data_IF_511358817758
#
_entry.id   IF_511358817758
#
_cell.length_a   1.000
_cell.length_b   1.000
_cell.length_c   1.000
_cell.angle_alpha   90.00
_cell.angle_beta   90.00
_cell.angle_gamma   90.00
#
_symmetry.space_group_name_H-M   'P 1'
#
loop_
_entity.id
_entity.type
_entity.pdbx_description
1 polymer ?
#
# COMPACT_ATOMS: atom_id res chain seq x y z
N UNK A 1 18.02 65.24 8.11
CA UNK A 1 18.85 64.30 7.85
C UNK A 1 18.11 63.36 8.60
N UNK A 2 17.85 61.56 7.29
CA UNK A 2 17.22 60.84 7.79
C UNK A 2 17.93 59.74 8.60
N UNK A 3 17.11 58.84 9.32
CA UNK A 3 16.95 57.33 9.57
C UNK A 3 16.51 56.76 10.77
N UNK A 4 15.12 57.18 10.87
CA UNK A 4 14.25 55.57 12.03
C UNK A 4 14.71 54.82 11.28
N UNK A 5 15.56 53.94 12.18
CA UNK A 5 15.26 52.20 12.06
C UNK A 5 14.69 51.80 13.14
N UNK A 6 13.01 51.15 11.72
CA UNK A 6 12.08 49.72 12.54
C UNK A 6 12.35 48.81 12.11
N UNK A 7 13.06 48.38 12.87
CA UNK A 7 13.51 46.53 12.92
C UNK A 7 12.57 46.16 13.38
N UNK A 8 11.59 45.62 12.07
CA UNK A 8 10.17 44.83 12.20
C UNK A 8 10.59 43.35 11.94
N UNK A 9 11.39 42.24 12.64
CA UNK A 9 11.82 41.13 12.91
C UNK A 9 10.54 40.60 12.99
N UNK A 10 9.29 40.31 12.39
CA UNK A 10 8.23 39.60 12.68
C UNK A 10 8.84 37.86 12.66
N UNK A 11 8.81 37.31 13.73
CA UNK A 11 9.08 35.89 13.90
C UNK A 11 7.62 35.20 12.57
N UNK A 12 8.89 34.38 11.62
CA UNK A 12 7.95 33.74 10.76
C UNK A 12 8.07 32.08 11.64
N UNK A 13 6.40 32.14 12.07
CA UNK A 13 5.88 30.87 12.75
C UNK A 13 5.30 29.90 11.31
N UNK A 14 6.08 29.85 11.02
CA UNK A 14 6.34 28.39 9.59
C UNK A 14 6.83 27.10 10.72
N UNK A 15 5.64 26.62 11.40
CA UNK A 15 6.34 25.18 12.14
C UNK A 15 6.26 23.88 10.79
N UNK A 16 7.21 23.53 10.42
CA UNK A 16 7.66 22.78 9.30
C UNK A 16 6.45 21.87 9.26
N UNK A 17 4.84 21.79 8.53
CA UNK A 17 4.79 21.35 7.78
C UNK A 17 5.07 19.75 7.24
N UNK A 18 4.66 19.16 8.40
CA UNK A 18 5.49 17.54 7.88
C UNK A 18 4.93 17.52 6.50
N UNK A 19 6.11 17.64 5.59
CA UNK A 19 6.05 17.20 3.96
C UNK A 19 4.54 17.35 3.32
N UNK A 20 3.91 18.52 3.22
CA UNK A 20 2.64 18.70 2.13
C UNK A 20 3.46 18.06 0.71
N UNK A 21 2.85 17.09 0.18
CA UNK A 21 2.96 17.77 -1.35
C UNK A 21 2.43 18.27 -2.48
N UNK A 22 2.76 18.95 -2.85
CA UNK A 22 2.31 19.90 -4.20
C UNK A 22 2.01 19.29 -5.37
N UNK A 23 0.58 19.64 -5.70
CA UNK A 23 -0.40 19.21 -6.90
C UNK A 23 -0.54 20.10 -7.79
N UNK A 24 0.40 20.48 -8.85
CA UNK A 24 -0.40 21.28 -9.83
C UNK A 24 -1.75 21.33 -10.49
N UNK A 25 -3.26 21.56 -10.48
CA UNK A 25 -4.33 21.85 -11.32
C UNK A 25 -4.40 22.47 -12.12
N UNK A 26 -4.85 22.12 -13.23
CA UNK A 26 -6.10 22.76 -13.93
C UNK A 26 -7.02 23.13 -13.46
N UNK A 27 -7.44 24.44 -13.59
CA UNK A 27 -8.91 24.71 -13.40
C UNK A 27 -9.56 26.03 -14.38
N UNK A 28 -10.28 26.07 -15.17
CA UNK A 28 -10.77 27.05 -15.93
C UNK A 28 -11.12 28.26 -15.22
N UNK A 29 -11.13 29.27 -15.63
CA UNK A 29 -11.17 30.67 -15.13
C UNK A 29 -12.46 30.58 -14.12
N UNK A 30 -13.63 30.68 -14.87
CA UNK A 30 -15.04 30.40 -13.91
C UNK A 30 -14.86 29.32 -12.67
N UNK A 31 -14.67 28.39 -12.60
CA UNK A 31 -14.46 27.97 -11.39
C UNK A 31 -13.25 28.18 -10.52
N UNK A 32 -11.77 28.56 -10.98
CA UNK A 32 -10.77 29.13 -10.10
C UNK A 32 -12.00 30.33 -9.65
N UNK A 33 -12.65 31.40 -9.89
CA UNK A 33 -13.02 32.07 -9.47
C UNK A 33 -14.24 31.95 -8.67
N UNK A 34 -14.94 30.69 -8.43
CA UNK A 34 -16.09 30.35 -7.69
C UNK A 34 -15.10 29.72 -6.30
N UNK A 35 -14.02 29.14 -6.18
CA UNK A 35 -13.20 28.54 -5.63
C UNK A 35 -12.50 29.87 -4.66
N UNK A 36 -12.22 30.98 -5.43
CA UNK A 36 -11.82 32.04 -4.41
C UNK A 36 -12.68 32.34 -3.54
N UNK A 37 -13.85 32.66 -4.41
CA UNK A 37 -15.36 33.57 -3.38
C UNK A 37 -15.28 32.26 -2.20
N UNK A 38 -15.20 30.85 -2.24
CA UNK A 38 -15.87 30.02 -1.24
C UNK A 38 -14.88 29.96 -0.38
N UNK A 39 -13.58 30.34 -0.44
CA UNK A 39 -12.49 30.34 0.48
C UNK A 39 -12.49 31.94 1.01
N UNK A 40 -12.91 32.43 0.46
CA UNK A 40 -13.11 33.75 1.11
C UNK A 40 -14.03 33.50 2.16
N UNK A 41 -15.39 33.18 2.01
CA UNK A 41 -16.27 33.06 2.73
C UNK A 41 -16.40 32.18 3.71
N UNK A 42 -15.49 31.53 4.14
CA UNK A 42 -14.76 30.27 4.79
C UNK A 42 -13.66 30.73 5.33
N UNK A 43 -13.16 32.17 5.37
CA UNK A 43 -11.74 32.91 5.60
C UNK A 43 -10.59 31.53 5.93
N UNK A 44 -10.47 30.94 4.61
CA UNK A 44 -9.21 29.84 4.45
C UNK A 44 -8.48 30.54 3.44
N UNK A 45 -7.14 29.95 3.10
CA UNK A 45 -6.54 30.09 1.71
C UNK A 45 -7.60 29.34 0.58
N UNK A 46 -7.08 29.63 -0.85
CA UNK A 46 -7.67 28.73 -1.47
C UNK A 46 -7.69 27.20 -1.92
N UNK A 47 -5.98 27.22 -1.46
CA UNK A 47 -5.08 25.59 -0.94
C UNK A 47 -6.20 25.03 -0.05
N UNK A 48 -6.20 25.66 0.92
CA UNK A 48 -6.90 24.85 2.28
C UNK A 48 -8.83 24.76 1.90
N UNK A 49 -8.98 25.31 0.93
CA UNK A 49 -9.94 25.26 0.85
C UNK A 49 -10.69 24.16 -0.65
N UNK A 50 -9.55 24.10 -1.43
CA UNK A 50 -9.56 23.08 -1.92
C UNK A 50 -8.98 21.16 -1.11
N UNK A 51 -8.23 21.15 -0.41
CA UNK A 51 -7.65 20.11 0.69
C UNK A 51 -9.33 19.73 1.29
N UNK A 52 -9.82 20.68 1.83
CA UNK A 52 -11.29 20.56 2.64
C UNK A 52 -12.54 19.71 1.06
N UNK A 53 -12.49 20.62 0.02
CA UNK A 53 -13.39 19.82 -0.58
C UNK A 53 -13.04 18.88 -1.13
N UNK A 54 -11.64 18.07 -0.77
CA UNK A 54 -10.84 16.49 -1.90
C UNK A 54 -11.32 15.90 -0.54
N UNK A 55 -11.40 16.30 0.71
CA UNK A 55 -11.69 15.10 2.09
C UNK A 55 -12.85 15.37 2.19
N UNK A 56 -13.56 16.03 1.88
CA UNK A 56 -15.50 16.16 1.94
C UNK A 56 -15.87 15.63 1.13
N UNK A 57 -15.00 15.64 -1.22
CA UNK A 57 -15.44 14.32 -1.56
C UNK A 57 -15.09 13.17 -1.52
N UNK A 58 -14.08 12.75 -1.01
CA UNK A 58 -13.83 11.44 -0.60
C UNK A 58 -14.81 10.62 0.32
N UNK A 59 -14.94 11.93 1.51
CA UNK A 59 -16.20 10.99 2.01
C UNK A 59 -17.28 10.53 1.47
N UNK A 60 -17.71 11.11 0.20
CA UNK A 60 -19.05 10.42 -0.78
C UNK A 60 -18.43 9.56 -1.79
N UNK A 61 -17.43 9.32 -2.00
CA UNK A 61 -17.40 8.39 -2.81
C UNK A 61 -17.25 6.93 -2.55
N UNK A 62 -18.12 6.24 -2.88
CA UNK A 62 -18.57 5.02 -2.64
C UNK A 62 -17.46 4.08 -3.23
N UNK A 63 -17.14 3.05 -2.48
CA UNK A 63 -16.30 1.70 -3.07
C UNK A 63 -16.68 0.54 -3.01
N UNK A 64 -17.68 0.56 -2.30
CA UNK A 64 -18.44 -0.61 -2.04
C UNK A 64 -20.41 -0.42 -1.90
N UNK A 65 -20.84 -0.37 -2.83
CA UNK A 65 -22.17 -0.08 -2.74
C UNK A 65 -22.61 -0.77 -1.47
N UNK A 66 -24.00 0.41 -0.91
CA UNK A 66 -24.71 -0.53 0.64
C UNK A 66 -25.03 -1.65 0.08
N UNK A 67 -25.81 -2.60 1.20
CA UNK A 67 -26.28 -3.87 1.55
C UNK A 67 -27.81 -3.08 1.64
N UNK A 68 -28.24 -4.67 1.91
CA UNK A 68 -29.63 -4.29 2.77
C UNK A 68 -29.61 -3.81 4.22
N UNK A 69 -30.53 -3.46 4.59
CA UNK A 69 -30.87 -3.12 6.17
C UNK A 69 -30.00 -1.54 6.82
N UNK A 70 -30.26 -0.73 5.74
CA UNK A 70 -29.36 0.61 5.91
C UNK A 70 -27.92 0.82 6.18
N UNK A 71 -27.28 -0.10 4.96
CA UNK A 71 -25.91 -0.45 4.59
C UNK A 71 -25.49 1.04 4.36
N UNK A 72 -24.89 2.12 4.93
CA UNK A 72 -24.36 2.89 4.02
C UNK A 72 -23.69 3.00 2.99
N UNK A 73 -23.02 1.82 2.69
CA UNK A 73 -21.87 1.23 2.00
C UNK A 73 -20.60 1.71 2.51
N UNK A 74 -19.26 2.02 1.57
CA UNK A 74 -18.35 1.82 2.21
C UNK A 74 -17.60 2.93 1.38
N UNK A 75 -16.88 4.22 1.83
CA UNK A 75 -16.62 5.54 1.37
C UNK A 75 -15.14 5.09 0.60
N UNK A 76 -14.33 6.26 0.23
CA UNK A 76 -12.89 5.67 -0.06
C UNK A 76 -12.50 6.79 1.35
N UNK A 77 -13.04 7.15 2.08
CA UNK A 77 -12.54 7.84 3.43
C UNK A 77 -12.66 6.76 4.06
N UNK A 78 -13.16 6.01 4.80
CA UNK A 78 -13.87 4.89 5.18
C UNK A 78 -12.45 3.81 5.58
N UNK A 79 -12.02 3.63 3.90
CA UNK A 79 -11.21 2.72 4.47
C UNK A 79 -9.92 3.21 3.94
N UNK A 80 -9.28 4.61 4.46
CA UNK A 80 -8.24 5.54 3.79
C UNK A 80 -6.97 4.80 4.90
N UNK A 81 -7.66 5.00 6.10
CA UNK A 81 -6.52 4.32 7.21
C UNK A 81 -6.09 2.70 6.91
N UNK A 82 -7.34 1.94 6.49
CA UNK A 82 -6.63 0.24 6.31
C UNK A 82 -5.91 0.15 4.82
N UNK A 83 -6.05 1.04 4.02
CA UNK A 83 -5.12 0.88 3.11
C UNK A 83 -3.95 1.90 2.88
N UNK A 84 -3.98 2.94 3.37
CA UNK A 84 -2.31 3.72 3.17
C UNK A 84 -1.29 2.86 4.29
N UNK A 85 -0.42 3.65 3.93
CA UNK A 85 0.91 2.62 4.05
C UNK A 85 2.24 3.55 3.68
N UNK A 86 2.77 3.70 4.31
CA UNK A 86 3.99 4.61 4.16
C UNK A 86 4.95 3.63 2.77
N UNK A 87 5.01 2.64 2.91
CA UNK A 87 5.73 1.45 2.32
C UNK A 87 4.84 1.67 1.02
N UNK A 88 5.47 1.47 -0.42
CA UNK A 88 4.24 1.70 -1.22
C UNK A 88 4.20 0.18 -1.74
N UNK A 89 4.70 -0.91 -1.24
CA UNK A 89 4.79 -2.20 -1.53
C UNK A 89 3.27 -2.76 -0.76
N UNK A 90 3.35 -2.27 0.47
CA UNK A 90 2.44 -2.60 1.21
C UNK A 90 1.40 -1.83 1.20
N UNK A 91 1.14 -0.51 0.68
CA UNK A 91 -0.16 0.27 0.26
C UNK A 91 -1.03 -0.63 -1.17
N UNK A 92 0.07 -1.27 -1.80
CA UNK A 92 -0.37 -1.37 -3.36
C UNK A 92 -0.74 -3.29 -3.11
N UNK A 93 -0.08 -3.84 -2.08
CA UNK A 93 -0.55 -5.39 -1.49
C UNK A 93 -2.00 -4.99 -1.02
N UNK A 94 -2.30 -3.91 0.03
CA UNK A 94 -3.74 -3.80 1.32
C UNK A 94 -4.42 -3.77 -0.39
N UNK A 95 -4.29 -2.45 -1.32
CA UNK A 95 -5.07 -2.31 -2.25
C UNK A 95 -5.57 -3.75 -3.27
N UNK A 96 -4.70 -4.24 -3.65
CA UNK A 96 -4.85 -5.56 -4.22
C UNK A 96 -5.71 -6.54 -3.90
N UNK A 97 -5.52 -6.79 -2.10
CA UNK A 97 -6.49 -7.94 -1.55
C UNK A 97 -7.77 -7.36 -1.45
N UNK A 98 -8.07 -5.96 -0.84
CA UNK A 98 -9.56 -5.59 -0.46
C UNK A 98 -10.10 -5.28 -1.58
N UNK A 99 -9.36 -4.37 -2.85
CA UNK A 99 -10.37 -4.29 -4.11
C UNK A 99 -9.66 -3.92 -5.12
N UNK A 100 -9.32 -5.33 -5.79
CA UNK A 100 -9.13 -5.33 -7.19
C UNK A 100 -9.13 -5.44 -8.15
N UNK A 101 -10.41 -4.36 -8.67
CA UNK A 101 -11.08 -4.26 -9.39
C UNK A 101 -10.35 -2.58 -9.74
N UNK A 102 -9.98 -2.05 -8.54
CA UNK A 102 -9.48 -0.74 -8.75
C UNK A 102 -8.04 -0.50 -9.20
N UNK A 103 -7.23 -1.80 -9.33
CA UNK A 103 -5.95 -2.21 -9.75
C UNK A 103 -6.25 -2.09 -11.61
N UNK A 104 -5.11 -0.90 -12.06
CA UNK A 104 -4.82 -0.79 -13.20
C UNK A 104 -4.45 -1.72 -14.03
N UNK A 105 -4.10 -1.94 -15.59
CA UNK A 105 -3.63 -3.29 -16.01
C UNK A 105 -2.44 -3.54 -15.93
N UNK A 106 -1.06 -2.85 -15.37
CA UNK A 106 -0.02 -2.73 -15.22
C UNK A 106 0.21 -3.17 -13.10
N UNK A 107 -0.38 -2.47 -12.87
CA UNK A 107 -0.46 -2.94 -11.41
C UNK A 107 -1.76 -4.72 -11.43
N UNK A 108 -2.28 -4.84 -12.16
CA UNK A 108 -2.76 -6.49 -12.14
C UNK A 108 -1.72 -7.38 -12.67
N UNK A 109 -0.90 -6.93 -13.65
CA UNK A 109 0.12 -7.86 -14.18
C UNK A 109 0.78 -7.99 -13.17
N UNK A 110 1.40 -6.91 -12.20
CA UNK A 110 2.61 -6.79 -10.95
C UNK A 110 2.02 -7.67 -9.82
N UNK A 111 0.83 -7.47 -9.74
CA UNK A 111 -0.09 -8.05 -8.50
C UNK A 111 -0.49 -10.12 -8.63
N UNK A 112 -0.83 -10.46 -10.40
CA UNK A 112 -0.75 -11.45 -10.67
C UNK A 112 1.14 -12.12 -10.49
N UNK A 113 2.06 -11.50 -10.75
CA UNK A 113 3.23 -12.11 -10.24
C UNK A 113 3.64 -12.36 -8.75
N UNK A 114 3.12 -11.33 -8.23
CA UNK A 114 2.80 -11.72 -6.52
C UNK A 114 2.25 -12.28 -6.32
N UNK A 115 0.70 -12.98 -6.59
CA UNK A 115 0.03 -14.01 -6.27
C UNK A 115 0.74 -15.62 -6.60
N UNK A 116 1.47 -15.68 -7.50
CA UNK A 116 2.09 -16.55 -8.24
C UNK A 116 3.34 -16.63 -7.35
N UNK A 117 4.11 -15.99 -6.94
CA UNK A 117 5.02 -16.13 -6.46
C UNK A 117 5.21 -16.75 -5.06
N UNK A 118 5.28 -18.38 -4.92
CA UNK A 118 5.36 -19.11 -3.83
C UNK A 118 6.22 -18.62 -2.46
N UNK A 119 7.30 -17.63 -2.54
CA UNK A 119 7.90 -17.08 -1.65
C UNK A 119 7.35 -15.78 -0.94
N UNK A 120 6.58 -15.05 -1.02
CA UNK A 120 5.68 -14.03 -0.71
C UNK A 120 4.63 -14.62 0.24
N UNK A 121 4.20 -15.23 0.02
CA UNK A 121 2.96 -16.67 0.88
C UNK A 121 3.80 -17.46 1.35
N UNK A 122 2.68 -17.29 3.20
CA UNK A 122 2.62 -18.69 4.12
C UNK A 122 1.86 -19.81 3.52
N UNK A 123 2.37 -21.16 3.74
CA UNK A 123 1.76 -21.92 3.14
C UNK A 123 1.89 -23.24 4.46
N UNK A 124 0.88 -24.02 4.00
CA UNK A 124 0.57 -25.31 4.94
C UNK A 124 1.07 -27.10 4.02
N UNK A 125 1.65 -27.69 4.03
CA UNK A 125 1.61 -29.09 3.35
C UNK A 125 0.13 -29.77 3.77
N UNK A 126 -0.66 -30.03 2.41
CA UNK A 126 -1.77 -30.61 2.52
C UNK A 126 -1.79 -31.68 3.22
N UNK A 127 -2.71 -32.22 4.37
CA UNK A 127 -3.14 -33.27 5.47
C UNK A 127 -2.47 -34.58 5.04
N UNK A 128 -3.17 -34.78 3.50
CA UNK A 128 -3.29 -35.87 2.91
C UNK A 128 -1.93 -36.62 2.11
N UNK A 129 -0.94 -35.33 2.28
CA UNK A 129 0.36 -36.29 1.80
C UNK A 129 0.88 -35.36 0.28
N UNK A 130 1.28 -33.95 0.88
CA UNK A 130 2.35 -33.97 -0.19
C UNK A 130 2.12 -32.66 -1.57
N UNK A 131 1.71 -31.93 -1.40
CA UNK A 131 1.56 -30.59 -1.75
C UNK A 131 2.13 -29.51 -1.14
N UNK A 132 2.75 -28.45 -0.91
CA UNK A 132 2.88 -27.44 -0.33
C UNK A 132 1.86 -26.10 -0.97
N UNK A 133 0.68 -25.68 -0.42
CA UNK A 133 -0.11 -24.84 -1.13
C UNK A 133 -0.03 -23.83 -0.09
N UNK A 134 -0.18 -22.60 -0.77
CA UNK A 134 -0.47 -20.85 0.18
C UNK A 134 -1.77 -20.43 -0.07
N UNK A 135 -2.02 -20.13 0.82
CA UNK A 135 -3.37 -19.23 0.67
C UNK A 135 -2.68 -17.26 0.65
N UNK A 136 -3.93 -16.84 -0.71
CA UNK A 136 -3.56 -15.85 -0.87
C UNK A 136 -4.90 -14.91 -0.54
N UNK A 137 -4.02 -14.72 1.03
CA UNK A 137 -4.83 -13.77 2.01
C UNK A 137 -3.80 -12.83 2.86
N UNK A 138 -4.37 -11.78 3.04
CA UNK A 138 -3.63 -10.70 4.21
C UNK A 138 -2.81 -11.57 4.93
N UNK A 139 -3.03 -12.14 5.95
CA UNK A 139 -2.41 -12.79 7.02
C UNK A 139 -1.19 -13.81 6.76
N UNK A 140 -1.54 -14.47 5.02
CA UNK A 140 -0.18 -14.94 4.85
C UNK A 140 0.70 -14.23 3.90
N UNK A 141 0.21 -13.00 3.76
CA UNK A 141 1.47 -11.98 3.02
C UNK A 141 2.36 -12.19 3.52
N UNK A 142 3.86 -12.28 3.35
CA UNK A 142 4.91 -11.71 3.84
C UNK A 142 5.30 -10.47 3.33
N UNK A 143 5.08 -9.48 4.46
CA UNK A 143 5.42 -8.18 3.75
C UNK A 143 6.83 -7.78 3.60
N UNK A 144 7.62 -8.74 4.73
CA UNK A 144 9.43 -7.55 4.55
C UNK A 144 9.77 -8.60 3.58
N UNK A 145 9.50 -9.25 2.90
CA UNK A 145 9.79 -9.98 1.78
C UNK A 145 9.59 -9.41 0.63
N UNK A 146 8.31 -9.20 0.62
CA UNK A 146 7.61 -8.32 -0.86
C UNK A 146 8.48 -6.80 -0.85
N UNK A 147 8.81 -6.06 0.47
CA UNK A 147 9.31 -5.17 0.46
C UNK A 147 10.63 -4.57 -0.16
N UNK A 148 11.59 -5.67 0.66
CA UNK A 148 13.13 -6.58 -0.17
C UNK A 148 13.01 -6.13 -1.36
N UNK A 149 12.14 -7.30 -2.41
CA UNK A 149 12.10 -8.12 -3.99
C UNK A 149 10.97 -6.70 -4.59
N UNK A 150 10.42 -5.57 -3.77
CA UNK A 150 9.64 -4.68 -4.51
C UNK A 150 10.10 -4.29 -5.91
N UNK A 151 11.23 -3.48 -5.88
CA UNK A 151 11.73 -3.34 -7.13
C UNK A 151 11.89 -4.18 -9.02
N UNK A 152 11.76 -5.27 -8.05
CA UNK A 152 11.86 -6.31 -8.67
C UNK A 152 10.88 -6.89 -9.95
N UNK A 153 9.77 -7.01 -8.31
CA UNK A 153 8.19 -7.07 -9.09
C UNK A 153 7.71 -6.05 -9.90
N UNK A 154 8.33 -4.33 -9.95
CA UNK A 154 7.46 -3.39 -10.73
C UNK A 154 8.75 -3.52 -11.77
N UNK A 155 9.64 -4.00 -11.72
CA UNK A 155 10.38 -3.99 -12.72
C UNK A 155 10.05 -5.28 -14.30
N UNK A 156 9.82 -6.42 -13.67
CA UNK A 156 9.36 -7.86 -14.37
C UNK A 156 8.06 -7.29 -14.88
N UNK A 157 7.07 -6.30 -14.24
CA UNK A 157 5.67 -6.21 -14.41
C UNK A 157 5.60 -5.06 -15.27
N UNK A 158 6.81 -4.40 -15.11
CA UNK A 158 6.62 -3.24 -17.03
C UNK A 158 7.27 -3.94 -17.56
N UNK A 159 8.18 -4.86 -17.66
CA UNK A 159 8.84 -5.54 -18.51
C UNK A 159 10.50 -5.16 -19.04
N UNK A 160 10.61 -4.63 -17.88
CA UNK A 160 12.63 -4.06 -17.70
C UNK A 160 13.12 -5.05 -17.53
N UNK A 161 12.26 -6.29 -16.74
CA UNK A 161 13.34 -7.65 -16.56
C UNK A 161 12.54 -9.01 -16.74
N UNK A 162 13.80 -9.97 -16.96
CA UNK A 162 12.83 -10.84 -17.44
C UNK A 162 12.23 -12.02 -15.76
N UNK A 163 11.15 -12.78 -15.69
CA UNK A 163 10.45 -13.15 -14.88
C UNK A 163 11.81 -14.32 -14.18
N UNK A 164 12.82 -14.56 -14.59
CA UNK A 164 13.85 -15.46 -14.02
C UNK A 164 14.80 -15.00 -13.02
N UNK A 165 14.07 -13.64 -13.05
CA UNK A 165 14.91 -12.50 -11.78
C UNK A 165 14.35 -12.67 -10.62
N UNK A 166 13.03 -13.09 -10.31
CA UNK A 166 12.06 -13.16 -9.34
C UNK A 166 12.91 -13.85 -8.39
N UNK A 167 12.36 -13.84 -6.87
CA UNK A 167 12.59 -14.58 -6.15
C UNK A 167 12.18 -15.84 -5.85
N UNK A 168 12.95 -16.63 -6.06
CA UNK A 168 12.35 -18.67 -6.03
C UNK A 168 11.81 -19.26 -4.65
N UNK A 169 11.28 -19.64 -4.28
CA UNK A 169 11.12 -20.36 -3.34
C UNK A 169 11.38 -21.72 -3.32
N UNK A 170 12.14 -22.03 -2.23
CA UNK A 170 13.41 -23.21 -1.89
C UNK A 170 12.13 -23.91 -0.68
N UNK A 171 11.60 -25.22 -1.29
CA UNK A 171 11.38 -26.14 -0.71
C UNK A 171 12.20 -26.67 0.39
N UNK A 172 12.29 -26.11 1.51
CA UNK A 172 12.88 -26.51 3.09
C UNK A 172 12.29 -27.32 3.74
N UNK A 173 11.60 -28.61 3.46
CA UNK A 173 11.80 -29.58 4.05
C UNK A 173 13.11 -30.06 4.76
N UNK A 174 13.30 -29.58 5.90
CA UNK A 174 14.31 -30.15 6.49
C UNK A 174 14.88 -31.73 6.43
N UNK A 175 15.40 -31.92 5.67
CA UNK A 175 16.16 -33.98 6.09
C UNK A 175 15.49 -33.81 6.78
N UNK A 176 14.99 -35.89 6.85
CA UNK A 176 14.38 -36.43 8.38
C UNK A 176 16.17 -36.45 8.49
N UNK A 177 16.26 -35.50 10.53
CA UNK A 177 17.44 -36.26 11.10
C UNK A 177 17.72 -37.89 10.93
N UNK A 178 18.57 -38.26 10.06
CA UNK A 178 18.88 -39.81 10.42
C UNK A 178 19.59 -40.11 11.49
N UNK A 179 18.44 -40.20 12.51
CA UNK A 179 19.26 -40.90 13.59
C UNK A 179 18.83 -42.15 14.07
N UNK A 180 19.51 -43.48 13.08
CA UNK A 180 19.12 -44.46 13.35
C UNK A 180 20.74 -44.51 12.76
N UNK A 181 21.79 -44.00 13.21
CA UNK A 181 23.32 -44.54 13.18
C UNK A 181 23.60 -44.72 14.79
N UNK A 182 23.75 -46.21 15.67
CA UNK A 182 24.11 -46.26 16.52
C UNK A 182 23.06 -46.81 17.54
N UNK A 183 23.36 -48.53 16.90
CA UNK A 183 22.75 -49.57 17.89
C UNK A 183 23.66 -50.46 17.68
N UNK A 184 25.12 -50.62 17.50
CA UNK A 184 26.41 -51.47 17.76
C UNK A 184 26.40 -50.89 19.62
N UNK A 185 25.13 -52.08 19.91
CA UNK A 185 25.92 -52.63 21.49
C UNK A 185 25.50 -53.64 22.01
N UNK A 186 26.45 -55.22 21.73
CA UNK A 186 26.24 -55.99 22.91
C UNK A 186 25.49 -56.78 22.81
N UNK A 187 24.76 -57.31 22.78
CA UNK A 187 23.72 -58.77 22.70
C UNK A 187 24.79 -60.30 23.38
N UNK A 188 25.12 -60.47 24.43
CA UNK A 188 25.78 -61.64 25.08
C UNK A 188 24.73 -62.60 25.24
N UNK A 189 25.10 -63.56 24.44
CA UNK A 189 24.54 -65.27 24.44
C UNK A 189 24.12 -65.73 25.88
#
# INVERSE_FOLDING_TARGET
>A
MATEKLDGKRKAGGGKLARSETVTVRLDPKLRYLAELAALKQRRTVSSFIEWAIEDSLARVQLQDGGYGNDPGTSVADVASKLWDVDDADRFAKLALNYPDLLTHEEQKRWKLIRENGLLWRGNYARNGGSWTWNVAEEGLRFDLLREHWDVFCAVARGDALRESLPKWVDTKAAPKSGFEDMDDDIPF
#
